data_IF_182403019768
#
_entry.id   IF_182403019768
#
_cell.length_a   1.000
_cell.length_b   1.000
_cell.length_c   1.000
_cell.angle_alpha   90.00
_cell.angle_beta   90.00
_cell.angle_gamma   90.00
#
_symmetry.space_group_name_H-M   'P 1'
#
loop_
_entity.id
_entity.type
_entity.pdbx_description
1 polymer ?
#
# COMPACT_ATOMS: atom_id res chain seq x y z
N UNK A 1 -26.45 -37.77 -6.48
CA UNK A 1 -26.17 -36.30 -6.75
C UNK A 1 -25.65 -36.00 -5.23
N UNK A 2 -24.74 -35.26 -5.88
CA UNK A 2 -23.80 -34.79 -4.44
C UNK A 2 -24.54 -33.03 -4.31
N UNK A 3 -25.59 -33.35 -3.26
CA UNK A 3 -25.72 -31.97 -2.83
C UNK A 3 -24.58 -31.38 -1.49
N UNK A 4 -24.10 -30.79 -2.76
CA UNK A 4 -22.62 -29.56 -1.58
C UNK A 4 -23.45 -28.25 -0.91
N UNK A 5 -23.76 -28.23 0.02
CA UNK A 5 -24.08 -26.98 0.93
C UNK A 5 -23.55 -25.86 0.57
N UNK A 6 -24.05 -24.62 0.28
CA UNK A 6 -23.57 -23.19 -0.06
C UNK A 6 -22.90 -22.60 1.09
N UNK A 7 -21.44 -22.67 0.98
CA UNK A 7 -20.89 -21.86 1.59
C UNK A 7 -21.27 -20.30 2.34
N UNK A 8 -21.21 -20.22 3.71
CA UNK A 8 -21.83 -19.13 3.87
C UNK A 8 -20.47 -17.89 4.57
N UNK A 9 -20.69 -16.94 4.38
CA UNK A 9 -19.29 -15.78 5.05
C UNK A 9 -19.83 -15.30 5.70
N UNK A 10 -19.00 -15.41 7.45
CA UNK A 10 -19.41 -14.71 8.43
C UNK A 10 -18.05 -13.80 8.63
N UNK A 11 -18.59 -12.49 9.08
CA UNK A 11 -17.65 -11.70 9.71
C UNK A 11 -17.92 -12.14 11.26
N UNK A 12 -16.38 -12.95 11.17
CA UNK A 12 -15.84 -13.35 12.91
C UNK A 12 -15.01 -11.65 13.53
N UNK A 13 -15.02 -11.00 12.62
CA UNK A 13 -14.03 -10.09 13.45
C UNK A 13 -14.04 -8.63 12.42
N UNK A 14 -14.14 -7.22 12.92
CA UNK A 14 -13.47 -6.29 12.18
C UNK A 14 -13.20 -5.56 12.67
N UNK A 15 -12.29 -4.60 13.04
CA UNK A 15 -11.49 -3.85 13.54
C UNK A 15 -12.31 -2.69 13.09
N UNK A 16 -12.06 -1.45 14.27
CA UNK A 16 -13.11 0.05 14.05
C UNK A 16 -12.69 1.14 12.95
N UNK A 17 -11.45 1.02 12.16
CA UNK A 17 -10.75 1.42 11.43
C UNK A 17 -10.85 0.69 10.15
N UNK A 18 -11.31 -0.26 10.26
CA UNK A 18 -11.38 -1.52 9.21
C UNK A 18 -10.31 -1.63 7.95
N UNK A 19 -9.05 -1.74 8.96
CA UNK A 19 -7.87 -2.11 8.64
C UNK A 19 -7.16 -3.44 8.67
N UNK A 20 -8.53 -3.96 9.08
CA UNK A 20 -8.10 -5.50 9.40
C UNK A 20 -9.55 -6.40 9.72
N UNK A 21 -9.85 -7.64 9.27
CA UNK A 21 -10.88 -8.21 8.95
C UNK A 21 -10.77 -10.14 9.44
N UNK A 22 -11.36 -10.77 9.91
CA UNK A 22 -11.23 -11.85 10.10
C UNK A 22 -12.71 -12.22 9.72
N UNK A 23 -13.03 -13.27 8.61
CA UNK A 23 -14.08 -13.86 7.52
C UNK A 23 -13.70 -15.28 7.93
N UNK A 24 -14.56 -15.85 8.09
CA UNK A 24 -14.92 -17.71 8.26
C UNK A 24 -15.92 -18.02 6.84
N UNK A 25 -15.71 -18.41 6.41
CA UNK A 25 -16.45 -19.12 5.10
C UNK A 25 -16.48 -21.03 5.16
N UNK A 26 -17.61 -21.69 5.58
CA UNK A 26 -17.47 -22.79 5.76
C UNK A 26 -19.58 -22.84 5.41
N UNK A 27 -19.27 -24.68 4.95
CA UNK A 27 -18.80 -25.49 4.69
C UNK A 27 -18.16 -25.17 3.67
N UNK A 28 -16.89 -25.78 3.34
CA UNK A 28 -15.96 -25.86 2.28
C UNK A 28 -15.73 -27.18 1.84
N UNK A 29 -15.48 -27.78 0.62
CA UNK A 29 -15.03 -29.04 0.55
C UNK A 29 -13.34 -29.21 0.65
N UNK A 30 -12.77 -29.93 0.74
CA UNK A 30 -11.24 -30.48 1.26
C UNK A 30 -10.95 -29.80 -0.05
N UNK A 31 -9.67 -29.24 0.09
CA UNK A 31 -9.09 -28.35 -0.79
C UNK A 31 -9.58 -27.26 -1.27
N UNK A 32 -10.63 -26.85 -1.32
CA UNK A 32 -11.23 -25.47 -1.96
C UNK A 32 -10.71 -24.11 -0.81
N UNK A 33 -10.47 -24.60 0.61
CA UNK A 33 -9.79 -23.91 1.36
C UNK A 33 -8.50 -23.15 0.62
N UNK A 34 -7.43 -23.91 0.32
CA UNK A 34 -6.81 -23.42 -0.50
C UNK A 34 -6.68 -22.55 -1.81
N UNK A 35 -7.37 -23.10 -2.45
CA UNK A 35 -8.01 -22.50 -3.75
C UNK A 35 -8.65 -20.93 -3.73
N UNK A 36 -9.74 -21.15 -2.76
CA UNK A 36 -10.08 -19.50 -2.09
C UNK A 36 -9.17 -19.10 -2.05
N UNK A 37 -8.58 -19.17 -0.50
CA UNK A 37 -7.22 -18.02 -0.23
C UNK A 37 -6.08 -17.83 -1.48
N UNK A 38 -5.92 -18.63 -1.88
CA UNK A 38 -5.15 -18.25 -3.30
C UNK A 38 -5.28 -17.70 -4.06
N UNK A 39 -7.12 -17.49 -4.79
CA UNK A 39 -7.55 -16.53 -5.72
C UNK A 39 -7.64 -15.06 -4.79
N UNK A 40 -8.21 -15.08 -3.46
CA UNK A 40 -8.22 -13.76 -3.03
C UNK A 40 -7.08 -13.07 -2.88
N UNK A 41 -5.77 -14.47 -2.72
CA UNK A 41 -4.36 -12.92 -2.32
C UNK A 41 -3.94 -12.68 -3.95
N UNK A 42 -4.55 -13.39 -4.10
CA UNK A 42 -3.60 -13.06 -5.82
C UNK A 42 -4.73 -11.85 -6.64
N UNK A 43 -5.71 -11.78 -6.45
CA UNK A 43 -6.34 -10.61 -6.49
C UNK A 43 -6.32 -9.44 -6.14
N UNK A 44 -6.01 -9.48 -4.76
CA UNK A 44 -5.64 -8.67 -3.57
C UNK A 44 -4.03 -7.96 -3.42
N UNK A 45 -3.53 -8.56 -4.48
CA UNK A 45 -1.59 -7.98 -4.74
C UNK A 45 -1.62 -7.80 -5.65
N UNK A 46 -2.68 -7.89 -6.97
CA UNK A 46 -2.49 -7.56 -8.43
C UNK A 46 -3.54 -6.99 -8.88
N UNK A 47 -4.82 -6.64 -8.13
CA UNK A 47 -5.58 -5.84 -8.73
C UNK A 47 -6.79 -4.79 -8.42
N UNK A 48 -6.29 -4.76 -7.19
CA UNK A 48 -6.96 -3.61 -6.12
C UNK A 48 -6.54 -2.25 -6.83
N UNK A 49 -7.19 -1.63 -6.93
CA UNK A 49 -6.56 -0.07 -7.40
C UNK A 49 -6.52 0.63 -5.96
N UNK A 50 -4.94 1.61 -6.52
CA UNK A 50 -4.97 2.25 -5.26
C UNK A 50 -3.46 3.29 -5.39
N UNK A 51 -3.43 4.37 -4.72
CA UNK A 51 -2.19 4.93 -5.07
C UNK A 51 -1.52 5.06 -4.55
N UNK A 52 -0.29 5.49 -5.29
CA UNK A 52 1.36 5.35 -5.17
C UNK A 52 2.30 6.26 -5.80
N UNK A 53 3.49 6.24 -5.30
CA UNK A 53 4.05 7.60 -5.91
C UNK A 53 4.85 6.47 -7.13
N UNK A 54 4.69 7.82 -8.12
CA UNK A 54 4.96 6.75 -9.64
C UNK A 54 6.41 7.57 -10.22
N UNK A 55 6.80 8.87 -9.47
CA UNK A 55 7.73 9.76 -9.76
C UNK A 55 8.58 10.62 -8.82
N UNK A 56 9.81 11.03 -8.71
CA UNK A 56 10.20 11.54 -7.02
C UNK A 56 11.38 12.05 -8.15
N UNK A 57 11.27 13.49 -7.82
CA UNK A 57 12.41 14.39 -8.54
C UNK A 57 12.84 15.40 -7.19
N UNK A 58 13.94 15.31 -6.96
CA UNK A 58 14.86 15.94 -6.04
C UNK A 58 15.92 16.50 -6.58
N UNK A 59 15.97 18.26 -5.95
CA UNK A 59 16.77 19.32 -6.18
C UNK A 59 17.81 18.86 -6.04
N UNK A 60 18.86 19.10 -7.17
CA UNK A 60 20.33 19.01 -7.14
C UNK A 60 20.62 17.57 -7.66
N UNK A 61 19.83 16.41 -7.95
CA UNK A 61 19.91 15.45 -8.05
C UNK A 61 19.58 14.59 -9.38
N UNK A 62 20.68 14.03 -10.10
CA UNK A 62 20.36 13.91 -11.58
C UNK A 62 20.02 12.39 -11.71
N UNK A 63 20.28 11.71 -10.72
CA UNK A 63 19.95 10.05 -11.20
C UNK A 63 19.87 9.57 -9.66
N UNK A 64 19.23 8.17 -9.73
CA UNK A 64 19.20 7.54 -8.52
C UNK A 64 20.46 6.81 -7.36
N UNK A 65 21.61 7.14 -8.26
CA UNK A 65 22.62 6.71 -7.85
C UNK A 65 23.76 8.04 -7.11
N UNK A 66 22.69 9.00 -7.20
CA UNK A 66 23.43 10.09 -6.39
C UNK A 66 23.79 9.82 -4.97
N UNK A 67 24.27 10.95 -4.21
CA UNK A 67 23.85 11.20 -2.58
C UNK A 67 23.42 12.88 -3.12
N UNK A 68 23.21 12.74 -1.28
CA UNK A 68 22.74 13.72 -1.10
C UNK A 68 23.41 14.97 0.01
N UNK A 69 23.97 15.89 -0.12
CA UNK A 69 25.17 16.46 0.83
C UNK A 69 24.34 17.23 2.01
N UNK A 70 24.31 16.50 3.37
CA UNK A 70 23.76 16.78 4.67
C UNK A 70 22.43 15.73 4.62
N UNK A 71 22.56 14.58 3.81
CA UNK A 71 21.40 13.92 4.23
C UNK A 71 22.12 12.42 4.33
N UNK A 72 21.86 11.45 5.20
CA UNK A 72 22.02 10.28 5.78
C UNK A 72 22.32 9.23 4.71
N UNK A 73 20.93 9.42 3.79
CA UNK A 73 20.33 8.33 3.32
C UNK A 73 20.42 8.56 1.51
N UNK A 74 21.08 7.73 1.23
CA UNK A 74 21.35 8.08 -0.46
C UNK A 74 20.09 8.26 -0.90
N UNK A 75 19.64 8.37 -2.43
CA UNK A 75 18.80 8.57 -3.28
C UNK A 75 18.13 7.12 -3.00
N UNK A 76 18.72 6.23 -4.03
CA UNK A 76 18.42 5.08 -3.67
C UNK A 76 17.68 4.44 -2.48
N UNK A 77 17.89 4.73 -1.16
CA UNK A 77 17.45 4.96 -0.06
C UNK A 77 16.06 5.52 0.27
N UNK A 78 16.02 7.18 -0.51
CA UNK A 78 15.06 8.03 -0.11
C UNK A 78 14.35 7.09 -1.35
N UNK A 79 14.53 7.03 -2.40
CA UNK A 79 13.26 6.20 -3.25
C UNK A 79 12.65 4.69 -2.63
N UNK A 80 12.89 4.06 -2.00
CA UNK A 80 12.98 2.77 -1.57
C UNK A 80 11.69 3.20 -0.16
N UNK A 81 12.53 4.27 0.59
CA UNK A 81 11.11 4.14 1.66
C UNK A 81 10.16 5.18 1.04
N UNK A 82 9.97 6.06 0.17
CA UNK A 82 9.03 6.69 -0.46
C UNK A 82 8.14 5.29 -0.87
N UNK A 83 8.60 4.66 -1.67
CA UNK A 83 7.66 3.19 -2.32
C UNK A 83 6.97 2.73 -1.17
N UNK A 84 6.95 2.49 0.03
CA UNK A 84 6.86 2.21 0.76
C UNK A 84 5.69 2.95 1.91
N UNK A 85 5.48 3.95 1.17
CA UNK A 85 4.59 5.11 2.02
C UNK A 85 3.19 4.43 1.62
N UNK A 86 2.27 4.82 2.16
CA UNK A 86 1.05 4.55 2.34
C UNK A 86 0.15 5.97 2.41
N UNK A 87 -0.17 6.01 0.62
CA UNK A 87 -1.04 7.29 0.16
C UNK A 87 -2.45 6.91 -0.63
N UNK A 88 -2.82 8.53 0.32
CA UNK A 88 -4.55 7.88 -0.11
C UNK A 88 -4.70 8.78 -1.08
N UNK A 89 -5.35 8.98 -2.61
CA UNK A 89 -5.56 10.46 -2.60
C UNK A 89 -7.04 10.30 -3.03
N UNK A 90 -7.31 11.51 -2.40
CA UNK A 90 -8.93 12.04 -1.86
C UNK A 90 -9.63 13.02 -2.75
N UNK A 91 -8.62 12.90 -4.01
CA UNK A 91 -9.45 13.62 -5.68
C UNK A 91 -10.09 12.65 -5.66
N UNK A 92 -11.60 13.36 -6.35
CA UNK A 92 -12.33 12.91 -7.29
C UNK A 92 -11.85 12.44 -8.94
N UNK A 93 -10.46 12.52 -9.35
CA UNK A 93 -10.12 12.56 -10.44
C UNK A 93 -8.63 11.20 -10.38
N UNK A 94 -8.33 10.53 -11.33
CA UNK A 94 -7.36 9.44 -11.48
C UNK A 94 -6.24 10.19 -12.09
N UNK A 95 -6.18 11.39 -12.00
CA UNK A 95 -5.15 12.16 -13.00
C UNK A 95 -3.67 11.87 -11.68
N UNK A 96 -2.10 12.38 -12.45
CA UNK A 96 -1.49 12.06 -11.19
C UNK A 96 -1.26 14.06 -10.47
N UNK A 97 -1.28 13.92 -9.30
CA UNK A 97 -0.91 14.71 -8.33
C UNK A 97 0.77 14.80 -7.79
N UNK A 98 0.57 15.94 -8.08
CA UNK A 98 2.16 16.47 -7.51
C UNK A 98 2.06 17.03 -5.84
N UNK A 99 2.94 16.33 -5.25
CA UNK A 99 2.87 16.58 -3.43
C UNK A 99 4.82 17.03 -3.64
N UNK A 100 4.94 17.88 -2.28
CA UNK A 100 6.12 19.06 -2.43
C UNK A 100 6.35 18.31 -0.78
N UNK A 101 7.92 17.99 -0.50
CA UNK A 101 8.63 18.25 0.65
C UNK A 101 9.65 19.28 0.90
N UNK A 102 9.37 20.01 1.72
CA UNK A 102 10.37 21.38 2.11
C UNK A 102 10.82 20.93 3.33
N UNK A 103 12.10 21.16 3.66
CA UNK A 103 12.19 21.03 5.09
C UNK A 103 14.08 21.41 4.98
N UNK A 104 14.05 22.47 6.12
CA UNK A 104 15.10 22.96 6.28
C UNK A 104 15.91 22.66 7.89
N UNK A 105 17.21 22.40 7.87
CA UNK A 105 17.69 22.27 9.57
C UNK A 105 17.91 20.52 9.82
N UNK A 106 18.58 20.22 11.02
CA UNK A 106 18.72 19.01 11.43
C UNK A 106 17.58 18.22 11.72
N UNK A 107 17.15 16.87 11.64
CA UNK A 107 16.12 16.43 11.59
C UNK A 107 15.57 15.05 11.21
N UNK A 108 14.63 14.83 11.33
CA UNK A 108 14.11 13.38 10.70
C UNK A 108 12.46 13.55 10.10
N UNK A 109 12.80 13.24 8.52
CA UNK A 109 11.55 13.84 7.75
C UNK A 109 10.58 12.27 7.92
N UNK A 110 9.64 12.68 7.90
CA UNK A 110 8.60 11.46 8.24
C UNK A 110 7.34 11.98 7.30
N UNK A 111 6.06 11.20 7.43
CA UNK A 111 4.86 11.16 6.69
C UNK A 111 3.68 12.23 7.58
N UNK A 112 4.61 12.48 8.70
CA UNK A 112 3.68 13.47 10.04
C UNK A 112 4.25 14.84 9.48
N UNK A 113 5.57 15.23 8.94
CA UNK A 113 5.73 16.50 8.41
C UNK A 113 5.20 17.11 7.08
N UNK A 114 4.50 16.42 6.50
CA UNK A 114 4.22 16.67 5.33
C UNK A 114 2.65 16.84 5.14
N UNK A 115 2.54 18.49 5.11
CA UNK A 115 1.18 18.50 4.35
C UNK A 115 1.26 19.42 3.05
N UNK A 116 -0.14 18.37 2.67
CA UNK A 116 -0.60 18.90 1.24
C UNK A 116 -1.26 20.28 0.67
#
# INVERSE_FOLDING_TARGET
MFDFEKPKIEIAEISEDKTYGKFVVEPLERGYGTTLGNSLRRIMLSSLPGAAVSQVKIDGVLHEFSSIPGVKEDVTEIIMNIKNLAIRNNSSTNEPKVAYIEFEGEGVVTCLLYTS
#
